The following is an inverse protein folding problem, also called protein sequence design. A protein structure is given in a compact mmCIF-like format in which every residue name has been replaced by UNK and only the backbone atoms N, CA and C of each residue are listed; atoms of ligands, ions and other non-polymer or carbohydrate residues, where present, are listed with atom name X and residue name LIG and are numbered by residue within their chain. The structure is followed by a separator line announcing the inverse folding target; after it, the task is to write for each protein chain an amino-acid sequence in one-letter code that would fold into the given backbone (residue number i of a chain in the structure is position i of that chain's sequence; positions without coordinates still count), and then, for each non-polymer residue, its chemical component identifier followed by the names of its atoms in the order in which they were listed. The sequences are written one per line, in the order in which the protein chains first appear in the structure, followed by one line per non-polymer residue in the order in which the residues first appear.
data_IF_171719037010
#
_entry.id   IF_171719037010
#
_cell.length_a   1.000
_cell.length_b   1.000
_cell.length_c   1.000
_cell.angle_alpha   90.00
_cell.angle_beta   90.00
_cell.angle_gamma   90.00
#
_symmetry.space_group_name_H-M   'P 1'
#
loop_
_entity.id
_entity.type
_entity.pdbx_description
1 polymer ?
#
# COMPACT_ATOMS: atom_id res chain seq x y z
N UNK A 1 16.21 19.02 0.30
CA UNK A 1 16.83 18.11 1.32
C UNK A 1 16.33 16.61 0.58
N UNK A 2 17.75 16.13 0.28
CA UNK A 2 17.02 14.98 -0.48
C UNK A 2 17.67 13.66 0.49
N UNK A 3 16.78 12.79 0.44
CA UNK A 3 17.31 11.04 1.77
C UNK A 3 17.48 11.73 3.31
N UNK A 4 16.81 13.24 3.43
CA UNK A 4 17.30 14.16 5.02
C UNK A 4 18.40 14.09 4.95
N UNK A 5 19.22 14.33 4.03
CA UNK A 5 20.63 15.54 3.60
C UNK A 5 20.58 16.33 3.12
N UNK A 6 21.14 18.18 3.16
CA UNK A 6 21.63 18.95 2.00
C UNK A 6 21.73 18.17 0.98
N UNK A 7 20.98 19.10 -0.44
CA UNK A 7 21.58 18.93 -1.94
C UNK A 7 22.56 18.81 -1.95
N UNK A 8 23.81 17.81 -3.12
CA UNK A 8 24.64 17.85 -3.25
C UNK A 8 24.95 19.26 -4.02
N UNK A 9 25.95 19.52 -4.29
CA UNK A 9 26.00 20.76 -5.13
C UNK A 9 26.57 19.96 -6.92
N UNK A 10 27.05 20.65 -7.60
CA UNK A 10 27.14 20.34 -9.17
C UNK A 10 28.19 19.74 -9.26
N UNK A 11 28.30 18.36 -9.60
CA UNK A 11 29.78 17.76 -9.63
C UNK A 11 29.69 16.63 -8.50
N UNK A 12 28.89 17.07 -7.39
CA UNK A 12 28.57 15.41 -6.32
C UNK A 12 28.05 14.86 -6.89
N UNK A 13 28.36 13.66 -6.07
CA UNK A 13 27.79 12.34 -6.24
C UNK A 13 26.83 12.08 -5.03
N UNK A 14 25.28 12.17 -6.51
CA UNK A 14 23.60 12.00 -5.44
C UNK A 14 23.79 10.90 -4.89
N UNK A 15 24.29 9.79 -4.59
CA UNK A 15 24.41 8.63 -3.94
C UNK A 15 25.68 8.47 -3.55
N UNK A 16 25.26 8.21 -1.99
CA UNK A 16 26.66 8.09 -1.14
C UNK A 16 26.70 6.66 -1.10
N UNK A 17 28.54 6.08 -1.12
CA UNK A 17 28.03 4.13 -0.70
C UNK A 17 27.69 3.80 0.46
N UNK A 18 26.97 4.40 1.56
CA UNK A 18 26.03 4.45 2.42
C UNK A 18 24.82 4.08 2.29
N UNK A 19 24.54 4.63 1.01
CA UNK A 19 23.01 4.89 0.18
C UNK A 19 22.42 3.70 -0.57
N UNK A 20 24.18 3.11 -1.41
CA UNK A 20 24.20 1.97 -2.43
C UNK A 20 24.06 0.82 -1.20
N UNK A 21 24.86 0.85 0.27
CA UNK A 21 24.68 -0.22 1.08
C UNK A 21 23.38 -0.30 2.14
N UNK A 22 22.22 0.74 2.12
CA UNK A 22 21.24 0.42 2.66
C UNK A 22 20.26 -0.01 1.70
N UNK A 23 20.55 0.50 0.38
CA UNK A 23 19.46 -0.17 -0.79
C UNK A 23 19.75 -1.77 -1.33
N UNK A 24 21.06 -2.41 -1.13
CA UNK A 24 21.52 -3.45 -1.34
C UNK A 24 20.98 -4.34 0.29
N UNK A 25 21.31 -3.91 1.10
CA UNK A 25 19.97 -4.26 2.70
C UNK A 25 19.46 -4.52 2.53
N UNK A 26 18.34 -3.59 2.06
CA UNK A 26 16.52 -3.72 1.84
C UNK A 26 16.95 -4.64 0.49
N UNK A 27 17.09 -4.50 -0.86
CA UNK A 27 17.10 -5.70 -1.37
C UNK A 27 17.21 -6.98 -0.95
N UNK A 28 18.25 -7.51 -0.39
CA UNK A 28 18.38 -8.53 0.60
C UNK A 28 16.69 -9.32 1.51
N UNK A 29 16.47 -8.26 2.04
CA UNK A 29 15.41 -8.36 3.23
C UNK A 29 14.40 -8.44 2.28
N UNK A 30 13.94 -7.96 1.49
CA UNK A 30 12.70 -7.90 -0.11
C UNK A 30 13.43 -9.23 -0.50
N UNK A 31 14.11 -9.53 -0.93
CA UNK A 31 14.49 -10.74 -1.16
C UNK A 31 13.99 -12.25 -0.44
N UNK A 32 14.30 -11.90 1.09
CA UNK A 32 13.79 -13.08 2.02
C UNK A 32 11.98 -12.92 2.20
N UNK A 33 11.65 -11.80 1.85
CA UNK A 33 9.98 -12.10 2.25
C UNK A 33 9.20 -12.77 1.43
N UNK A 34 7.79 -13.52 2.12
CA UNK A 34 7.09 -13.93 0.98
C UNK A 34 6.62 -13.40 0.46
N UNK A 35 6.42 -13.72 -0.88
CA UNK A 35 6.04 -12.65 -2.55
C UNK A 35 3.93 -12.69 -1.52
N UNK A 36 3.35 -13.96 -1.04
CA UNK A 36 2.01 -13.66 -0.52
C UNK A 36 2.04 -12.63 0.73
N UNK A 37 2.04 -13.08 1.71
CA UNK A 37 1.96 -12.31 3.28
C UNK A 37 2.91 -11.36 4.00
N UNK A 38 3.98 -11.32 2.77
CA UNK A 38 4.51 -10.48 3.59
C UNK A 38 6.06 -10.80 4.86
N UNK A 39 5.43 -11.96 5.28
CA UNK A 39 6.23 -12.34 6.33
C UNK A 39 7.92 -12.99 5.89
N UNK A 40 8.97 -13.23 6.96
CA UNK A 40 10.23 -13.89 6.93
C UNK A 40 9.73 -15.18 5.73
N UNK A 41 10.06 -15.44 4.68
CA UNK A 41 10.36 -16.73 3.93
C UNK A 41 10.76 -18.02 4.82
N UNK A 42 12.23 -17.53 5.95
CA UNK A 42 12.47 -18.51 7.02
C UNK A 42 11.71 -18.64 8.54
N UNK A 43 10.58 -17.90 8.52
CA UNK A 43 9.94 -18.36 9.55
C UNK A 43 8.69 -18.50 8.68
N UNK A 44 7.99 -18.56 8.02
CA UNK A 44 6.73 -18.70 6.98
C UNK A 44 6.61 -20.11 6.40
N UNK A 45 7.75 -20.49 6.48
CA UNK A 45 8.08 -21.88 6.49
C UNK A 45 8.74 -22.88 6.96
N UNK A 46 8.99 -22.57 8.40
CA UNK A 46 8.96 -22.86 9.57
C UNK A 46 7.99 -24.08 9.83
N UNK A 47 8.00 -25.47 9.93
CA UNK A 47 6.92 -26.63 10.41
C UNK A 47 6.50 -26.15 11.81
N UNK A 48 7.93 -25.75 12.60
CA UNK A 48 7.58 -25.51 14.18
C UNK A 48 6.87 -24.31 14.48
N UNK A 49 6.72 -23.74 13.75
CA UNK A 49 5.79 -21.98 13.54
C UNK A 49 4.58 -22.07 13.12
N UNK A 50 3.91 -23.49 12.11
CA UNK A 50 2.42 -23.65 12.10
C UNK A 50 1.57 -23.35 12.82
N UNK A 51 1.82 -23.59 13.93
CA UNK A 51 0.48 -22.72 15.08
C UNK A 51 0.71 -21.70 15.70
N UNK A 52 2.11 -20.38 15.09
CA UNK A 52 1.78 -19.71 15.51
C UNK A 52 1.80 -18.17 15.01
N UNK A 53 0.47 -18.54 13.55
CA UNK A 53 0.15 -17.62 12.59
C UNK A 53 -1.47 -17.35 13.11
N UNK A 54 -1.63 -16.19 12.98
CA UNK A 54 -3.25 -15.27 12.82
C UNK A 54 -3.21 -14.34 11.62
N UNK A 55 -4.09 -15.03 10.95
CA UNK A 55 -4.50 -14.27 9.75
C UNK A 55 -6.16 -13.73 10.24
N UNK A 56 -6.41 -12.41 9.81
CA UNK A 56 -7.83 -11.32 10.38
C UNK A 56 -8.08 -10.94 8.79
N UNK A 57 -9.75 -11.50 8.22
CA UNK A 57 -10.05 -10.97 7.12
C UNK A 57 -10.59 -9.37 7.49
N UNK A 58 -9.92 -8.77 6.42
CA UNK A 58 -10.54 -7.29 6.19
C UNK A 58 -11.34 -6.64 5.25
N UNK A 59 -12.66 -6.30 5.65
CA UNK A 59 -13.51 -5.66 4.64
C UNK A 59 -13.04 -4.74 4.24
N UNK A 60 -12.66 -4.55 2.52
CA UNK A 60 -12.63 -2.75 2.51
C UNK A 60 -13.65 -2.45 2.18
N UNK A 61 -14.44 -1.51 2.90
CA UNK A 61 -16.06 -1.00 2.50
C UNK A 61 -15.86 -0.14 1.18
N UNK A 62 -14.80 0.81 1.00
CA UNK A 62 -14.85 1.64 -0.38
C UNK A 62 -14.63 0.47 -1.68
N UNK A 63 -14.15 -0.70 -1.40
CA UNK A 63 -14.12 -2.13 -2.60
C UNK A 63 -15.40 -2.70 -2.50
N UNK A 64 -16.45 -2.97 -1.44
CA UNK A 64 -17.54 -3.46 -0.97
C UNK A 64 -18.45 -2.40 -1.58
N UNK A 65 -18.40 -1.33 -1.62
CA UNK A 65 -19.52 -0.42 -2.18
C UNK A 65 -19.21 -0.63 -3.89
N UNK A 66 -17.84 -0.53 -4.47
CA UNK A 66 -17.74 -0.93 -5.97
C UNK A 66 -18.01 -1.78 -6.36
N UNK A 67 -17.96 -2.89 -5.37
CA UNK A 67 -18.52 -4.47 -5.91
C UNK A 67 -19.77 -4.43 -6.17
N UNK A 68 -20.71 -3.71 -5.41
CA UNK A 68 -22.24 -3.77 -5.38
C UNK A 68 -22.35 -2.99 -6.83
N UNK A 69 -22.05 -1.69 -6.98
CA UNK A 69 -22.31 -1.03 -7.89
C UNK A 69 -21.66 -1.73 -9.44
N UNK A 70 -20.76 -2.42 -9.56
CA UNK A 70 -20.90 -3.18 -10.89
C UNK A 70 -21.26 -4.28 -10.58
N UNK A 71 -21.85 -4.74 -10.04
CA UNK A 71 -22.49 -5.92 -9.74
C UNK A 71 -24.38 -5.46 -10.06
N UNK A 72 -24.50 -4.18 -9.54
CA UNK A 72 -25.67 -3.76 -10.78
C UNK A 72 -26.02 -3.50 -11.81
N UNK A 73 -24.86 -2.83 -12.41
CA UNK A 73 -24.14 -2.79 -13.96
C UNK A 73 -24.64 -3.30 -14.71
N UNK A 74 -23.59 -4.40 -14.58
CA UNK A 74 -23.72 -5.86 -15.10
C UNK A 74 -25.21 -6.54 -15.24
N UNK A 75 -26.40 -6.45 -14.05
CA UNK A 75 -27.42 -7.13 -14.32
C UNK A 75 -28.10 -6.05 -15.17
N UNK A 76 -27.65 -4.69 -15.25
CA UNK A 76 -28.49 -3.85 -15.79
C UNK A 76 -28.14 -4.05 -17.57
N UNK A 77 -26.69 -4.08 -17.42
CA UNK A 77 -26.73 -4.08 -18.93
C UNK A 77 -25.73 -5.13 -19.45
N UNK A 78 -26.06 -5.40 -20.92
CA UNK A 78 -25.34 -7.00 -21.45
C UNK A 78 -23.92 -6.59 -21.97
N UNK A 79 -23.62 -5.32 -22.05
CA UNK A 79 -22.27 -4.87 -22.37
C UNK A 79 -21.59 -4.44 -20.95
N UNK A 80 -20.46 -4.71 -20.80
CA UNK A 80 -19.77 -4.40 -20.01
C UNK A 80 -18.21 -4.17 -19.98
N UNK A 81 -17.89 -3.98 -21.03
CA UNK A 81 -16.46 -3.74 -21.65
C UNK A 81 -16.54 -1.98 -21.26
N UNK A 82 -15.25 -1.88 -20.84
CA UNK A 82 -14.63 -0.41 -20.17
C UNK A 82 -15.99 0.04 -19.72
N UNK A 83 -16.48 -0.93 -18.53
CA UNK A 83 -17.14 -0.16 -17.42
C UNK A 83 -15.74 -0.17 -16.34
N UNK A 84 -16.07 1.03 -15.19
CA UNK A 84 -14.91 0.89 -14.18
C UNK A 84 -16.04 1.59 -12.99
N UNK A 85 -15.78 1.10 -11.86
CA UNK A 85 -16.33 2.06 -10.91
C UNK A 85 -15.23 2.88 -10.19
N UNK A 86 -15.48 4.25 -9.91
CA UNK A 86 -15.07 5.25 -9.36
C UNK A 86 -15.61 5.49 -8.09
N UNK A 87 -14.66 5.54 -6.63
CA UNK A 87 -14.93 5.23 -5.35
C UNK A 87 -14.94 6.87 -5.03
N UNK A 88 -15.64 7.56 -4.77
CA UNK A 88 -15.37 8.62 -3.47
C UNK A 88 -16.08 8.44 -1.74
N UNK A 89 -15.83 9.19 -1.49
CA UNK A 89 -16.07 9.31 0.28
C UNK A 89 -18.16 10.38 -0.38
N UNK A 90 -19.09 10.21 0.29
CA UNK A 90 -20.28 10.67 0.49
C UNK A 90 -20.41 11.97 1.34
N UNK A 91 -19.16 11.47 2.91
CA UNK A 91 -18.95 13.06 3.49
C UNK A 91 -17.58 13.26 3.75
N UNK A 92 -17.02 14.01 4.34
CA UNK A 92 -15.72 14.40 4.42
C UNK A 92 -15.57 13.77 6.22
N UNK A 93 -14.21 13.30 6.38
CA UNK A 93 -14.25 12.73 7.13
C UNK A 93 -13.99 13.53 8.43
N UNK A 94 -14.65 12.93 9.90
CA UNK A 94 -14.99 14.18 11.11
C UNK A 94 -13.81 14.44 11.51
N UNK A 95 -12.93 13.68 11.45
CA UNK A 95 -11.02 14.81 11.50
C UNK A 95 -10.88 15.57 10.62
N UNK A 96 -11.43 15.51 9.44
CA UNK A 96 -10.63 16.84 8.36
C UNK A 96 -11.75 18.17 8.74
N UNK A 97 -12.67 18.12 9.35
CA UNK A 97 -13.15 19.77 9.33
C UNK A 97 -12.22 20.40 10.71
N UNK A 98 -11.46 21.01 9.83
CA UNK A 98 -10.80 22.18 10.19
C UNK A 98 -11.47 23.12 10.62
N UNK A 99 -11.02 23.65 12.01
CA UNK A 99 -11.85 24.90 12.44
C UNK A 99 -11.88 26.07 11.42
N UNK A 100 -12.50 26.40 10.94
CA UNK A 100 -12.35 27.66 10.04
C UNK A 100 -12.06 28.77 11.03
N UNK A 101 -10.67 29.04 10.94
CA UNK A 101 -10.31 30.83 11.47
C UNK A 101 -11.45 31.56 11.13
N UNK A 102 -11.92 32.23 12.04
CA UNK A 102 -12.88 33.28 12.08
C UNK A 102 -11.80 34.31 12.21
N UNK A 103 -11.50 35.06 11.48
CA UNK A 103 -10.74 36.41 11.56
C UNK A 103 -11.78 37.58 11.47
#
# INVERSE_FOLDING_TARGET
MFLGRPIPASGDPLWLDDDRAWALALLQVEGEACRGCGQSVADSTDPALEEMWRADVIRCHACAAAGREMADFQHGSKDVHGAYAHVSRREALPWQTVPSQSG
#
